data_IF_629412948779
#
_entry.id   IF_629412948779
#
_cell.length_a   1.000
_cell.length_b   1.000
_cell.length_c   1.000
_cell.angle_alpha   90.00
_cell.angle_beta   90.00
_cell.angle_gamma   90.00
#
_symmetry.space_group_name_H-M   'P 1'
#
loop_
_entity.id
_entity.type
_entity.pdbx_description
1 polymer ?
#
# COMPACT_ATOMS: atom_id res chain seq x y z
N UNK A 1 3.56 -20.63 15.02
CA UNK A 1 4.27 -20.50 15.71
C UNK A 1 5.54 -19.65 15.28
N UNK A 2 6.22 -18.61 16.44
CA UNK A 2 7.58 -17.50 15.83
C UNK A 2 8.80 -18.64 15.46
N UNK A 3 9.20 -18.74 14.29
CA UNK A 3 10.47 -19.44 13.25
C UNK A 3 11.64 -18.65 14.50
N UNK A 4 12.35 -19.73 15.29
CA UNK A 4 13.36 -19.39 16.42
C UNK A 4 14.21 -18.39 15.08
N UNK A 5 15.27 -17.59 15.90
CA UNK A 5 16.20 -17.01 15.21
C UNK A 5 16.84 -18.07 14.92
N UNK A 6 17.66 -17.96 13.14
CA UNK A 6 18.59 -18.67 12.94
C UNK A 6 20.01 -18.39 13.21
N UNK A 7 21.09 -19.05 14.00
CA UNK A 7 22.25 -18.67 14.11
C UNK A 7 22.83 -17.65 13.05
N UNK A 8 23.03 -16.63 13.15
CA UNK A 8 24.19 -16.00 12.77
C UNK A 8 25.34 -16.55 11.74
N UNK A 9 25.80 -17.38 11.96
CA UNK A 9 26.91 -18.12 11.52
C UNK A 9 28.34 -17.57 12.45
N UNK A 10 29.29 -18.16 11.59
CA UNK A 10 30.42 -17.73 12.23
C UNK A 10 31.30 -16.49 11.66
N UNK A 11 31.60 -15.13 12.67
CA UNK A 11 31.77 -14.18 12.46
C UNK A 11 31.05 -13.07 13.01
N UNK A 12 30.20 -13.09 13.21
CA UNK A 12 28.79 -12.38 13.47
C UNK A 12 29.17 -11.74 14.99
N UNK A 13 29.50 -10.95 15.41
CA UNK A 13 29.66 -10.00 17.16
C UNK A 13 28.34 -9.49 17.07
N UNK A 14 27.71 -9.51 17.92
CA UNK A 14 26.64 -8.82 18.22
C UNK A 14 24.97 -9.31 18.53
N UNK A 15 24.06 -8.85 19.16
CA UNK A 15 22.66 -9.61 18.74
C UNK A 15 21.85 -9.82 17.63
N UNK A 16 20.89 -10.89 17.12
CA UNK A 16 20.46 -11.37 16.09
C UNK A 16 19.12 -11.01 16.53
N UNK A 17 18.58 -9.98 15.58
CA UNK A 17 17.01 -9.66 15.58
C UNK A 17 16.14 -9.97 14.67
N UNK A 18 15.08 -9.95 14.65
CA UNK A 18 13.79 -10.90 13.93
C UNK A 18 14.34 -9.10 12.67
N UNK A 19 13.95 -8.69 11.54
CA UNK A 19 14.04 -8.13 10.59
C UNK A 19 12.47 -7.02 11.08
N UNK A 20 12.67 -5.37 10.96
CA UNK A 20 11.35 -4.85 10.93
C UNK A 20 10.22 -5.35 10.74
N UNK A 21 8.57 -4.95 10.57
CA UNK A 21 7.29 -5.00 10.11
C UNK A 21 7.30 -3.49 9.91
N UNK A 22 7.06 -2.94 8.95
CA UNK A 22 6.05 -2.14 8.70
C UNK A 22 4.59 -2.35 8.96
N UNK A 23 4.23 -2.00 9.52
CA UNK A 23 2.28 -2.45 9.81
C UNK A 23 1.65 -1.90 9.08
N UNK A 24 1.88 -0.34 8.48
CA UNK A 24 1.55 0.50 7.83
C UNK A 24 1.86 1.62 6.98
N UNK A 25 1.77 1.19 5.87
CA UNK A 25 2.62 2.36 4.34
C UNK A 25 2.19 2.51 3.52
N UNK A 26 2.25 3.75 2.66
CA UNK A 26 1.78 4.08 1.64
C UNK A 26 2.64 4.13 0.48
N UNK A 27 3.40 3.32 -0.11
CA UNK A 27 4.22 3.63 -1.02
C UNK A 27 4.46 4.05 -2.10
N UNK A 28 3.18 4.64 -2.86
CA UNK A 28 2.84 5.36 -4.04
C UNK A 28 3.15 6.26 -3.47
N UNK A 29 3.46 7.01 -2.52
CA UNK A 29 3.89 8.16 -1.86
C UNK A 29 5.26 8.42 -2.22
N UNK A 30 6.40 7.48 -2.16
CA UNK A 30 7.64 8.20 -1.68
C UNK A 30 7.91 8.81 -2.74
N UNK A 31 7.60 8.84 -4.27
CA UNK A 31 8.23 9.96 -5.70
C UNK A 31 7.60 11.62 -4.71
N UNK A 32 6.68 11.52 -4.06
CA UNK A 32 6.15 12.69 -4.23
C UNK A 32 7.18 14.04 -3.13
N UNK A 33 8.28 13.43 -2.76
CA UNK A 33 9.62 14.20 -2.21
C UNK A 33 9.72 14.91 -3.32
N UNK A 34 9.79 16.72 -3.28
CA UNK A 34 10.08 18.00 -4.25
C UNK A 34 8.74 17.56 -5.24
N UNK A 35 7.65 17.39 -4.69
CA UNK A 35 6.13 17.45 -5.36
C UNK A 35 5.98 18.96 -4.67
N UNK A 36 5.52 19.84 -6.02
CA UNK A 36 4.81 21.61 -5.70
C UNK A 36 4.52 21.82 -4.27
N UNK A 37 4.56 22.40 -3.41
CA UNK A 37 3.58 22.74 -2.57
C UNK A 37 2.20 23.27 -2.91
N UNK A 38 1.15 22.90 -2.06
CA UNK A 38 -0.19 23.36 -2.71
C UNK A 38 0.07 24.77 -1.99
N UNK A 39 -1.14 25.83 -2.81
CA UNK A 39 -0.91 27.28 -3.00
C UNK A 39 -0.93 27.71 -1.60
N UNK A 40 -1.62 27.03 -0.75
CA UNK A 40 -2.26 27.97 0.31
C UNK A 40 -2.00 26.62 1.51
N UNK A 41 -1.31 26.99 2.47
CA UNK A 41 -0.86 25.98 3.81
C UNK A 41 -2.20 25.93 4.38
N UNK A 42 -2.58 23.75 3.82
CA UNK A 42 -3.19 23.97 4.71
C UNK A 42 -3.87 23.70 6.04
N UNK A 43 -4.75 23.81 6.46
CA UNK A 43 -5.12 24.32 7.91
C UNK A 43 -5.83 23.32 8.48
N UNK A 44 -6.29 22.14 8.11
CA UNK A 44 -7.23 20.86 8.57
C UNK A 44 -6.93 19.42 7.90
N UNK A 45 -7.00 18.53 8.43
CA UNK A 45 -6.85 17.16 7.63
C UNK A 45 -7.14 17.23 6.59
N UNK A 46 -8.59 17.31 6.24
CA UNK A 46 -9.20 17.18 5.19
C UNK A 46 -8.89 18.09 3.89
N UNK A 47 -8.48 19.29 4.69
CA UNK A 47 -7.39 20.30 2.99
C UNK A 47 -5.91 19.66 3.23
N UNK A 48 -5.52 18.85 4.33
CA UNK A 48 -3.98 18.05 3.73
C UNK A 48 -4.44 17.21 2.84
N UNK A 49 -5.22 16.23 2.78
CA UNK A 49 -5.90 15.32 1.89
C UNK A 49 -6.51 15.98 0.36
N UNK A 50 -7.37 16.51 0.61
CA UNK A 50 -7.83 17.48 -1.00
C UNK A 50 -6.43 18.04 -1.92
N UNK A 51 -5.65 18.82 -1.19
CA UNK A 51 -4.98 19.59 -1.29
C UNK A 51 -2.94 18.89 -1.85
N UNK A 52 -3.13 17.69 -1.63
CA UNK A 52 -1.85 17.23 -1.05
C UNK A 52 -2.07 15.84 -1.84
N UNK A 53 -2.81 14.64 -1.11
CA UNK A 53 -2.79 13.48 -0.63
C UNK A 53 -3.32 13.03 -2.20
N UNK A 54 -4.68 13.49 -2.52
CA UNK A 54 -6.16 13.58 -4.02
C UNK A 54 -5.01 13.88 -4.89
N UNK A 55 -4.41 14.41 -5.02
CA UNK A 55 -3.40 15.28 -6.11
C UNK A 55 -2.34 14.46 -6.30
N UNK A 56 -2.10 13.70 -5.47
CA UNK A 56 -0.79 12.64 -5.67
C UNK A 56 -1.72 11.89 -6.15
N UNK A 57 -2.26 10.80 -5.59
CA UNK A 57 -3.39 9.69 -6.33
C UNK A 57 -3.64 9.96 -7.21
N UNK A 58 -4.08 10.45 -8.11
CA UNK A 58 -4.32 11.10 -9.06
C UNK A 58 -3.66 11.41 -9.73
N UNK A 59 -2.42 11.71 -9.95
CA UNK A 59 -1.76 11.70 -10.29
C UNK A 59 -0.61 10.56 -11.34
N UNK A 60 -0.40 9.12 -10.42
CA UNK A 60 -0.08 8.18 -10.67
C UNK A 60 -0.40 7.44 -11.88
N UNK A 61 0.37 6.78 -12.38
CA UNK A 61 0.24 5.92 -13.27
C UNK A 61 1.08 4.43 -13.20
N UNK A 62 1.14 3.63 -13.75
CA UNK A 62 1.36 2.17 -13.26
C UNK A 62 3.02 2.38 -13.06
N UNK A 63 4.22 3.15 -14.15
CA UNK A 63 5.33 3.34 -13.99
C UNK A 63 5.38 3.89 -12.64
N UNK A 64 5.02 5.53 -12.63
CA UNK A 64 5.24 5.87 -11.37
C UNK A 64 4.92 5.26 -10.11
N UNK A 65 3.90 4.48 -10.17
CA UNK A 65 3.85 3.39 -9.08
C UNK A 65 4.97 2.19 -8.80
N UNK A 66 5.27 1.73 -9.75
CA UNK A 66 6.48 1.07 -9.69
C UNK A 66 7.38 1.80 -9.44
N UNK A 67 7.90 2.76 -9.85
CA UNK A 67 9.45 3.47 -9.43
C UNK A 67 9.28 4.00 -7.81
N UNK A 68 7.95 4.28 -7.39
CA UNK A 68 7.89 4.72 -6.12
C UNK A 68 7.76 3.46 -5.33
N UNK A 69 7.11 2.86 -5.17
CA UNK A 69 7.32 1.40 -4.38
C UNK A 69 8.88 0.21 -4.79
N UNK A 70 9.48 0.66 -5.49
CA UNK A 70 11.32 0.06 -5.64
C UNK A 70 11.86 1.16 -4.67
N UNK A 71 11.87 2.06 -4.50
CA UNK A 71 11.89 3.50 -3.90
C UNK A 71 12.14 3.18 -2.37
N UNK A 72 10.79 3.26 -2.03
CA UNK A 72 10.33 3.30 -0.70
C UNK A 72 10.74 1.86 -0.24
N UNK A 73 10.39 0.83 -1.01
CA UNK A 73 11.43 -0.48 -0.71
C UNK A 73 12.79 -0.90 -0.52
N UNK A 74 13.92 -0.18 -0.84
CA UNK A 74 14.99 -0.14 -0.91
C UNK A 74 15.52 0.61 0.45
N UNK A 75 14.44 2.16 0.81
CA UNK A 75 14.51 2.68 1.96
C UNK A 75 14.39 2.03 3.45
N UNK A 76 13.32 1.08 3.13
CA UNK A 76 12.44 0.18 4.05
C UNK A 76 13.67 -1.19 4.83
N UNK A 77 14.56 -1.38 3.28
CA UNK A 77 15.48 -2.44 3.78
C UNK A 77 17.18 -1.52 4.26
N UNK A 78 16.81 -0.83 3.91
CA UNK A 78 18.40 0.44 4.29
C UNK A 78 18.27 0.65 6.05
N UNK A 79 16.71 0.36 6.36
CA UNK A 79 16.32 0.95 7.54
C UNK A 79 15.58 -0.60 8.67
N UNK A 80 16.27 -1.45 7.79
CA UNK A 80 16.08 -3.49 8.46
C UNK A 80 14.64 -3.58 8.37
N UNK A 81 13.72 -3.01 7.73
CA UNK A 81 12.21 -3.39 7.65
C UNK A 81 12.31 -4.70 6.37
N UNK A 82 11.98 -5.59 6.95
CA UNK A 82 11.81 -6.72 5.87
C UNK A 82 10.44 -7.35 5.30
N UNK A 83 9.56 -6.50 5.64
CA UNK A 83 7.95 -6.59 5.63
C UNK A 83 7.03 -5.53 5.38
N UNK A 84 6.69 -5.11 4.67
CA UNK A 84 5.64 -3.53 4.65
C UNK A 84 3.95 -4.49 4.77
N UNK A 85 3.22 -3.31 4.92
CA UNK A 85 2.00 -3.62 4.93
C UNK A 85 1.72 -2.12 3.71
N UNK A 86 1.11 -2.47 2.95
CA UNK A 86 0.84 -1.44 2.08
C UNK A 86 -0.69 -0.92 1.92
N UNK A 87 -1.17 0.30 1.54
CA UNK A 87 -2.17 0.46 1.42
C UNK A 87 -1.97 2.06 0.45
N UNK A 88 -2.64 0.85 -0.49
CA UNK A 88 -2.17 1.68 -1.90
C UNK A 88 -3.38 2.25 -2.60
N UNK A 89 -3.50 3.18 -3.23
CA UNK A 89 -4.35 4.27 -3.81
C UNK A 89 -4.14 5.18 -5.28
N UNK A 90 -4.96 5.04 -6.39
CA UNK A 90 -4.46 5.47 -7.25
C UNK A 90 -5.57 5.72 -8.59
N UNK A 91 -6.64 6.55 -8.46
CA UNK A 91 -7.78 6.01 -9.12
C UNK A 91 -7.89 6.20 -10.72
N UNK A 92 -6.89 6.71 -11.02
CA UNK A 92 -6.64 7.50 -12.67
C UNK A 92 -5.65 5.54 -13.00
N UNK A 93 -5.59 4.88 -12.14
CA UNK A 93 -4.24 3.64 -12.50
C UNK A 93 -4.76 2.41 -11.50
N UNK A 94 -5.61 1.72 -11.26
CA UNK A 94 -6.36 1.25 -10.46
C UNK A 94 -5.97 -0.20 -10.70
N UNK A 95 -6.46 -0.50 -12.14
CA UNK A 95 -6.39 -2.47 -12.13
C UNK A 95 -4.46 -2.79 -12.58
N UNK A 96 -4.64 -3.51 -11.74
CA UNK A 96 -2.90 -3.95 -11.75
C UNK A 96 -2.12 -3.66 -11.00
N UNK A 97 -2.11 -2.33 -10.24
CA UNK A 97 -1.58 -1.30 -9.37
C UNK A 97 -1.09 -2.26 -8.51
N UNK A 98 -1.95 -3.43 -7.39
CA UNK A 98 -1.46 -4.15 -6.67
C UNK A 98 0.00 -4.78 -7.11
N UNK A 99 -0.48 -5.84 -8.26
CA UNK A 99 0.67 -6.53 -8.83
C UNK A 99 2.07 -5.68 -8.81
N UNK A 100 1.93 -4.51 -9.24
CA UNK A 100 2.87 -3.36 -9.77
C UNK A 100 3.81 -3.59 -8.57
N UNK A 101 2.91 -2.91 -7.32
CA UNK A 101 3.50 -2.95 -6.26
C UNK A 101 4.09 -4.06 -5.66
N UNK A 102 3.79 -4.96 -5.60
CA UNK A 102 3.97 -6.78 -5.08
C UNK A 102 5.46 -6.65 -5.77
N UNK A 103 5.36 -6.83 -7.24
CA UNK A 103 6.58 -7.14 -7.95
C UNK A 103 8.19 -6.25 -7.99
N UNK A 104 7.94 -4.84 -7.72
CA UNK A 104 8.50 -3.63 -7.25
C UNK A 104 9.32 -4.20 -5.94
N UNK A 105 8.37 -4.70 -4.77
CA UNK A 105 8.92 -4.91 -3.56
C UNK A 105 9.97 -6.47 -3.78
N UNK A 106 9.38 -7.23 -4.42
CA UNK A 106 9.81 -8.43 -4.65
C UNK A 106 11.64 -8.71 -5.06
N UNK A 107 11.50 -7.74 -6.45
CA UNK A 107 13.06 -7.12 -7.18
C UNK A 107 13.61 -6.79 -5.91
N UNK A 108 13.56 -5.64 -4.99
CA UNK A 108 14.06 -5.57 -4.02
C UNK A 108 14.45 -6.35 -2.69
N UNK A 109 13.73 -7.50 -2.62
CA UNK A 109 13.42 -8.48 -1.80
C UNK A 109 13.10 -7.87 -0.68
N UNK A 110 11.89 -7.00 -0.27
CA UNK A 110 10.99 -6.79 0.64
C UNK A 110 9.83 -7.63 0.20
N UNK A 111 9.59 -8.74 1.47
CA UNK A 111 7.74 -8.72 1.45
C UNK A 111 6.87 -7.62 1.94
N UNK A 112 5.88 -7.76 0.85
CA UNK A 112 4.92 -7.02 0.99
C UNK A 112 3.26 -7.59 0.66
N UNK A 113 2.39 -7.20 2.23
CA UNK A 113 0.92 -7.59 2.07
C UNK A 113 0.60 -6.12 1.41
N UNK A 114 -0.19 -6.21 0.33
CA UNK A 114 -0.66 -5.24 -0.41
C UNK A 114 -2.08 -4.98 -0.39
N UNK A 115 -2.50 -3.97 -0.38
CA UNK A 115 -3.99 -3.77 -0.43
C UNK A 115 -4.26 -2.00 -0.92
N UNK A 116 -5.70 -2.44 -2.59
CA UNK A 116 -6.08 -1.38 -2.68
C UNK A 116 -7.10 -0.40 -1.79
N UNK A 117 -6.86 0.56 -1.25
CA UNK A 117 -7.55 1.86 -0.40
C UNK A 117 -9.30 1.76 -1.34
N UNK A 118 -10.15 0.95 -0.80
CA UNK A 118 -11.35 1.37 -1.57
C UNK A 118 -12.27 2.53 -1.23
N UNK A 119 -12.82 3.42 -1.80
CA UNK A 119 -13.44 4.41 -1.87
C UNK A 119 -14.36 4.98 -2.45
N UNK A 120 -15.23 5.55 -1.83
CA UNK A 120 -16.73 6.42 -2.83
C UNK A 120 -16.65 7.80 -3.57
N UNK A 121 -14.98 8.16 -3.05
CA UNK A 121 -14.75 9.38 -3.20
C UNK A 121 -14.76 9.74 -5.17
N UNK A 122 -14.44 8.37 -5.73
CA UNK A 122 -14.75 8.23 -7.41
C UNK A 122 -16.03 7.67 -7.56
N UNK A 123 -17.36 7.97 -6.65
CA UNK A 123 -18.57 7.49 -7.43
C UNK A 123 -18.49 5.40 -6.73
N UNK A 124 -19.87 5.30 -7.06
CA UNK A 124 -19.85 3.44 -6.88
C UNK A 124 -18.96 3.03 -7.71
N UNK A 125 -18.63 3.62 -9.16
CA UNK A 125 -18.05 2.59 -9.96
C UNK A 125 -16.44 2.86 -9.56
N UNK A 126 -15.93 4.01 -8.93
CA UNK A 126 -14.90 3.96 -8.56
C UNK A 126 -14.67 2.59 -7.30
N UNK A 127 -15.29 2.56 -6.53
CA UNK A 127 -15.86 1.74 -5.52
C UNK A 127 -15.13 0.14 -5.48
N UNK A 128 -15.80 -0.07 -6.53
CA UNK A 128 -16.10 -1.23 -7.75
C UNK A 128 -14.77 -1.58 -8.07
N UNK A 129 -14.38 -0.86 -8.71
CA UNK A 129 -13.14 -1.31 -9.38
C UNK A 129 -11.89 -1.11 -8.40
N UNK A 130 -12.38 -0.63 -7.47
CA UNK A 130 -11.46 -0.66 -6.53
C UNK A 130 -11.42 -2.23 -5.49
N UNK A 131 -12.84 -2.57 -5.28
CA UNK A 131 -12.80 -3.98 -4.77
C UNK A 131 -11.86 -5.13 -5.73
N UNK A 132 -12.67 -4.57 -6.85
CA UNK A 132 -12.26 -5.75 -7.96
C UNK A 132 -10.88 -5.84 -8.24
N UNK A 133 -10.24 -4.90 -8.23
CA UNK A 133 -8.44 -4.96 -8.09
C UNK A 133 -7.98 -5.78 -6.46
N UNK A 134 -8.45 -5.88 -5.58
CA UNK A 134 -8.47 -6.64 -4.61
C UNK A 134 -8.77 -7.97 -4.58
N UNK A 135 -10.00 -7.74 -5.06
CA UNK A 135 -10.40 -9.68 -5.65
C UNK A 135 -9.18 -10.24 -6.50
N UNK A 136 -8.77 -9.44 -7.57
CA UNK A 136 -8.30 -9.67 -8.66
C UNK A 136 -6.50 -9.98 -8.44
N UNK A 137 -6.13 -9.64 -7.55
CA UNK A 137 -5.20 -9.57 -6.57
C UNK A 137 -5.05 -10.58 -5.73
N UNK A 138 -5.64 -11.34 -4.97
CA UNK A 138 -6.11 -12.06 -3.95
C UNK A 138 -6.12 -13.70 -4.74
N UNK A 139 -7.15 -13.64 -5.81
CA UNK A 139 -7.42 -14.36 -6.74
C UNK A 139 -5.87 -15.02 -7.33
N UNK A 140 -5.04 -14.40 -7.83
CA UNK A 140 -4.12 -14.41 -8.38
C UNK A 140 -2.81 -15.17 -7.63
N UNK A 141 -3.57 -14.76 -5.99
CA UNK A 141 -2.19 -15.59 -4.98
C UNK A 141 -1.96 -14.34 -4.94
N UNK A 142 -1.87 -13.48 -4.58
CA UNK A 142 -1.65 -12.17 -4.10
C UNK A 142 -1.38 -12.10 -2.93
N UNK A 143 0.36 -11.82 -2.00
CA UNK A 143 0.21 -11.52 -0.56
C UNK A 143 -0.86 -9.75 -0.17
N UNK A 144 -2.32 -10.16 0.37
CA UNK A 144 -3.07 -9.15 0.26
C UNK A 144 -4.37 -9.14 0.98
N UNK A 145 -4.52 -7.60 1.73
CA UNK A 145 -5.75 -7.88 2.41
C UNK A 145 -6.70 -7.01 1.28
N UNK A 146 -7.56 -7.24 1.54
CA UNK A 146 -8.82 -6.13 1.37
C UNK A 146 -8.35 -4.66 1.85
N UNK A 147 -8.55 -3.48 1.08
CA UNK A 147 -8.48 -2.32 1.63
C UNK A 147 -9.70 -1.43 1.97
N UNK A 148 -9.66 -0.68 2.62
CA UNK A 148 -10.46 0.36 2.37
C UNK A 148 -10.19 1.84 3.28
N UNK A 149 -10.17 3.16 2.52
CA UNK A 149 -9.76 4.13 2.37
C UNK A 149 -10.03 4.34 3.93
N UNK A 150 -10.93 5.19 4.25
CA UNK A 150 -11.37 5.61 5.71
C UNK A 150 -12.77 5.42 6.04
N UNK A 151 -13.43 5.24 7.00
CA UNK A 151 -14.94 4.94 6.97
C UNK A 151 -15.40 6.47 6.89
N UNK A 152 -15.33 7.65 6.60
CA UNK A 152 -15.78 8.82 6.01
C UNK A 152 -15.66 9.14 4.86
N UNK A 153 -15.20 7.88 3.63
CA UNK A 153 -14.64 8.14 2.46
C UNK A 153 -15.67 6.72 2.05
N UNK A 154 -15.97 5.95 2.60
CA UNK A 154 -16.77 4.96 2.01
C UNK A 154 -18.16 4.80 2.80
N UNK A 155 -19.08 4.62 2.13
CA UNK A 155 -20.70 3.96 2.16
C UNK A 155 -20.88 2.78 2.80
N UNK A 156 -21.92 2.26 4.11
CA UNK A 156 -21.93 1.17 4.51
C UNK A 156 -22.05 0.10 3.65
N UNK A 157 -22.50 0.42 2.46
CA UNK A 157 -22.47 -0.63 1.56
C UNK A 157 -21.20 -0.91 1.05
N UNK A 158 -20.10 -0.31 0.88
CA UNK A 158 -18.89 -0.43 0.17
C UNK A 158 -18.26 -0.99 1.14
N UNK A 159 -18.37 -0.49 2.53
CA UNK A 159 -17.57 -1.35 3.72
C UNK A 159 -18.18 -2.85 4.01
N UNK A 160 -19.63 -3.12 3.77
CA UNK A 160 -19.90 -4.07 3.70
C UNK A 160 -19.40 -5.20 2.64
N UNK A 161 -19.51 -4.77 1.42
CA UNK A 161 -18.85 -5.56 0.66
C UNK A 161 -17.49 -5.86 0.97
N UNK A 162 -16.45 -4.77 1.00
CA UNK A 162 -15.10 -5.41 1.26
C UNK A 162 -14.68 -6.43 2.41
N UNK A 163 -15.88 -6.52 3.40
CA UNK A 163 -15.93 -7.65 4.72
C UNK A 163 -16.17 -8.64 3.78
N UNK A 164 -17.37 -9.10 3.10
CA UNK A 164 -17.73 -9.97 2.56
C UNK A 164 -16.62 -10.17 1.96
N UNK A 165 -16.13 -9.25 0.82
CA UNK A 165 -15.05 -9.85 0.19
C UNK A 165 -13.78 -10.86 0.77
N UNK A 166 -13.08 -9.90 1.52
CA UNK A 166 -12.02 -10.27 2.71
C UNK A 166 -12.68 -11.91 3.60
N UNK A 167 -13.87 -11.51 4.04
CA UNK A 167 -14.35 -12.97 4.27
C UNK A 167 -13.77 -14.25 3.40
N UNK A 168 -14.07 -14.18 2.04
CA UNK A 168 -14.41 -14.63 1.29
C UNK A 168 -12.80 -15.32 0.88
N UNK A 169 -11.93 -14.54 0.35
CA UNK A 169 -10.52 -15.07 0.88
C UNK A 169 -9.77 -15.60 2.10
N UNK A 170 -10.28 -15.25 3.22
CA UNK A 170 -10.03 -15.65 4.76
C UNK A 170 -8.94 -14.44 5.45
N UNK A 171 -8.93 -13.28 4.59
CA UNK A 171 -7.71 -12.07 4.99
C UNK A 171 -8.31 -11.19 5.54
#
# INVERSE_FOLDING_TARGET
GPRAARDPGPGVTGAVTAGLVCAHHHLYSTLARGMPAPPETPTSFQGILEQVWWRLDAALDLEMIRWSAMLGALEAIEHGTTAIVDHHESPNAIEGSLSVVAEACAEVGVRVVAAYGVTDRHGTEGAKRGLEENRRFLADGGGGMVGVHAAFTCTNDTLAAAAELAAEYGV
#
